data_IF_243687280010
#
_entry.id   IF_243687280010
#
_cell.length_a   1.000
_cell.length_b   1.000
_cell.length_c   1.000
_cell.angle_alpha   90.00
_cell.angle_beta   90.00
_cell.angle_gamma   90.00
#
_symmetry.space_group_name_H-M   'P 1'
#
loop_
_entity.id
_entity.type
_entity.pdbx_description
1 polymer ?
#
# COMPACT_ATOMS: atom_id res chain seq x y z
N UNK A 1 1.80 -5.15 -2.90
CA UNK A 1 0.45 -5.03 -3.56
C UNK A 1 0.03 -5.15 -4.77
N UNK A 2 0.65 -4.49 -5.86
CA UNK A 2 0.38 -4.21 -7.15
C UNK A 2 0.40 -5.37 -8.06
N UNK A 3 1.49 -5.59 -7.39
CA UNK A 3 2.11 -6.94 -8.07
C UNK A 3 1.32 -7.97 -7.72
N UNK A 4 1.03 -8.38 -6.57
CA UNK A 4 0.06 -9.66 -5.99
C UNK A 4 -1.08 -9.42 -6.75
N UNK A 5 -1.51 -8.14 -7.34
CA UNK A 5 -2.91 -7.86 -7.92
C UNK A 5 -3.10 -8.62 -9.06
N UNK A 6 -1.20 -8.92 -9.69
CA UNK A 6 -1.29 -8.81 -11.19
C UNK A 6 -1.05 -10.47 -11.34
N UNK A 7 -0.62 -11.09 -9.99
CA UNK A 7 -0.30 -12.67 -9.96
C UNK A 7 -1.93 -13.35 -9.82
N UNK A 8 -2.97 -12.15 -9.27
CA UNK A 8 -3.90 -13.36 -8.84
C UNK A 8 -5.30 -12.91 -9.74
N UNK A 9 -4.84 -11.64 -10.52
CA UNK A 9 -6.56 -11.14 -11.59
C UNK A 9 -5.90 -10.96 -12.76
N UNK A 10 -5.83 -11.45 -13.74
CA UNK A 10 -5.69 -11.68 -15.06
C UNK A 10 -6.48 -10.24 -15.39
N UNK A 11 -7.19 -9.16 -15.20
CA UNK A 11 -8.13 -8.62 -15.88
C UNK A 11 -7.44 -7.35 -15.36
N UNK A 12 -6.68 -7.02 -14.53
CA UNK A 12 -5.82 -6.11 -13.77
C UNK A 12 -4.52 -6.20 -14.36
N UNK A 13 -3.83 -7.23 -15.06
CA UNK A 13 -2.64 -7.19 -15.51
C UNK A 13 -2.20 -6.35 -16.38
N UNK A 14 -3.41 -6.12 -17.71
CA UNK A 14 -2.98 -5.25 -18.38
C UNK A 14 -2.90 -3.85 -18.50
N UNK A 15 -3.93 -3.35 -17.26
CA UNK A 15 -4.13 -2.28 -16.95
C UNK A 15 -2.68 -2.14 -15.90
N UNK A 16 -2.45 -2.46 -15.49
CA UNK A 16 -1.22 -2.13 -14.56
C UNK A 16 -0.01 -2.55 -14.91
N UNK A 17 0.32 -3.63 -16.10
CA UNK A 17 1.32 -3.49 -17.34
C UNK A 17 1.25 -2.32 -18.01
N UNK A 18 0.48 -1.57 -18.71
CA UNK A 18 0.04 -0.49 -19.03
C UNK A 18 0.48 0.93 -18.58
N UNK A 19 0.30 0.73 -17.02
CA UNK A 19 0.64 2.04 -16.10
C UNK A 19 1.98 2.15 -15.80
N UNK A 20 2.74 0.82 -15.86
CA UNK A 20 4.07 0.87 -15.59
C UNK A 20 5.24 1.19 -17.09
N UNK A 21 4.14 0.67 -17.60
CA UNK A 21 4.71 1.25 -19.28
C UNK A 21 4.36 2.73 -19.69
N UNK A 22 3.73 3.20 -19.27
CA UNK A 22 3.43 4.88 -18.96
C UNK A 22 4.26 5.34 -18.30
N UNK A 23 4.51 5.20 -17.18
CA UNK A 23 5.38 5.69 -15.92
C UNK A 23 5.92 4.55 -15.32
N UNK A 24 7.91 4.54 -15.97
CA UNK A 24 8.67 3.19 -15.76
C UNK A 24 9.19 4.24 -14.51
N UNK A 25 9.04 5.20 -14.35
CA UNK A 25 9.62 5.74 -12.35
C UNK A 25 8.70 6.00 -11.33
N UNK A 26 7.36 4.88 -11.65
CA UNK A 26 6.70 5.26 -10.68
C UNK A 26 6.96 4.38 -9.18
N UNK A 27 7.87 3.49 -9.41
CA UNK A 27 8.09 2.84 -8.31
C UNK A 27 9.03 3.60 -7.38
N UNK A 28 9.44 4.99 -7.83
CA UNK A 28 10.64 6.00 -7.43
C UNK A 28 9.62 7.15 -6.94
N UNK A 29 8.20 7.22 -7.28
CA UNK A 29 7.33 8.03 -6.52
C UNK A 29 7.32 7.50 -5.42
N UNK A 30 6.65 8.47 -4.37
CA UNK A 30 6.00 8.16 -3.17
C UNK A 30 4.81 7.68 -3.26
N UNK A 31 4.36 6.63 -2.09
CA UNK A 31 3.64 5.79 -1.75
C UNK A 31 2.15 6.54 -2.29
N UNK A 32 2.06 6.99 -2.26
CA UNK A 32 0.02 8.01 -2.75
C UNK A 32 0.10 7.92 -4.59
N UNK A 33 1.33 8.35 -5.07
CA UNK A 33 1.40 8.02 -6.37
C UNK A 33 1.48 6.85 -6.83
N UNK A 34 2.22 6.06 -6.46
CA UNK A 34 2.56 4.53 -6.23
C UNK A 34 0.83 3.78 -6.37
N UNK A 35 0.27 4.22 -5.19
CA UNK A 35 -0.83 3.44 -4.82
C UNK A 35 -2.10 3.71 -5.64
N UNK A 36 -2.21 5.10 -6.37
CA UNK A 36 -2.71 5.57 -7.26
C UNK A 36 -2.59 4.99 -8.64
N UNK A 37 -1.16 5.11 -9.41
CA UNK A 37 -0.91 4.49 -10.40
C UNK A 37 -1.36 3.60 -10.75
N UNK A 38 -0.74 2.65 -10.14
CA UNK A 38 -0.78 1.48 -9.90
C UNK A 38 -1.47 0.30 -9.55
N UNK A 39 -2.46 0.69 -9.09
CA UNK A 39 -3.41 -0.02 -7.84
C UNK A 39 -4.95 0.86 -8.46
N UNK A 40 -5.69 1.74 -7.87
CA UNK A 40 -6.39 2.60 -8.17
C UNK A 40 -7.15 2.78 -9.47
N UNK A 41 -6.45 3.73 -10.15
CA UNK A 41 -6.34 4.19 -12.00
C UNK A 41 -6.39 2.57 -12.25
N UNK A 42 -6.23 1.91 -12.48
CA UNK A 42 -6.09 0.23 -12.99
C UNK A 42 -7.69 -0.78 -12.49
N UNK A 43 -7.81 -0.61 -11.23
CA UNK A 43 -9.10 -0.61 -10.51
C UNK A 43 -10.08 -0.34 -11.05
N UNK A 44 -10.31 1.15 -11.29
CA UNK A 44 -11.14 2.27 -11.86
C UNK A 44 -11.12 1.95 -13.39
N UNK A 45 -10.66 1.73 -14.29
CA UNK A 45 -10.39 1.13 -15.77
C UNK A 45 -11.22 -0.24 -15.59
N UNK A 46 -10.99 -1.22 -14.88
CA UNK A 46 -11.47 -2.73 -15.05
C UNK A 46 -12.88 -2.77 -14.49
N UNK A 47 -12.81 -2.08 -13.51
CA UNK A 47 -14.32 -1.79 -12.86
C UNK A 47 -15.35 -0.91 -14.09
N UNK A 48 -14.95 -0.21 -14.48
CA UNK A 48 -15.44 0.66 -15.47
C UNK A 48 -15.98 -0.01 -16.64
N UNK A 49 -15.25 -1.02 -17.12
CA UNK A 49 -15.20 -1.70 -18.66
C UNK A 49 -16.03 -3.15 -18.35
N UNK A 50 -15.39 -3.30 -16.86
CA UNK A 50 -16.57 -5.11 -16.32
C UNK A 50 -18.29 -4.61 -16.37
N UNK A 51 -18.88 -5.70 -16.80
CA UNK A 51 -20.02 -5.21 -16.82
C UNK A 51 -20.57 -6.63 -15.59
N UNK A 52 -19.71 -7.20 -15.32
CA UNK A 52 -19.65 -8.53 -14.27
C UNK A 52 -19.87 -8.02 -12.77
N UNK A 53 -20.05 -8.87 -12.25
CA UNK A 53 -19.64 -8.48 -10.79
C UNK A 53 -18.29 -7.95 -10.71
N UNK A 54 -17.84 -7.22 -9.97
CA UNK A 54 -16.74 -6.49 -10.00
C UNK A 54 -15.86 -7.48 -9.15
N UNK A 55 -14.60 -7.04 -8.93
CA UNK A 55 -13.39 -8.18 -8.21
C UNK A 55 -13.51 -8.04 -6.71
N UNK A 56 -14.81 -8.29 -5.72
CA UNK A 56 -14.55 -8.44 -4.51
C UNK A 56 -13.73 -9.13 -3.35
N UNK A 57 -13.15 -8.73 -2.61
CA UNK A 57 -12.19 -9.44 -1.76
C UNK A 57 -11.75 -8.88 -0.60
N UNK A 58 -10.31 -9.24 -0.05
CA UNK A 58 -10.13 -8.83 0.76
C UNK A 58 -8.69 -8.45 1.07
N UNK A 59 -7.77 -7.21 1.04
CA UNK A 59 -6.55 -7.19 1.41
C UNK A 59 -6.06 -7.36 2.61
N UNK A 60 -5.12 -8.51 2.71
CA UNK A 60 -4.59 -8.60 4.27
C UNK A 60 -3.00 -8.12 4.57
N UNK A 61 -2.91 -7.20 5.57
CA UNK A 61 -1.56 -6.65 5.64
C UNK A 61 -0.94 -6.88 7.01
N UNK A 62 -0.34 -7.82 7.13
CA UNK A 62 0.14 -8.70 8.27
C UNK A 62 1.33 -7.60 9.04
N UNK A 63 2.00 -8.04 9.46
CA UNK A 63 2.87 -6.82 10.13
C UNK A 63 3.29 -5.43 9.67
N UNK A 64 2.21 -4.85 10.47
CA UNK A 64 2.47 -3.34 9.46
C UNK A 64 3.15 -2.84 10.22
N UNK A 65 3.48 -2.90 11.45
CA UNK A 65 4.18 -2.59 12.34
C UNK A 65 5.83 -2.73 12.38
N UNK A 66 6.33 -3.96 11.14
CA UNK A 66 7.82 -4.05 11.34
C UNK A 66 8.06 -3.24 10.06
N UNK A 67 7.10 -2.82 9.45
CA UNK A 67 7.35 -1.81 7.98
C UNK A 67 8.23 -0.38 8.47
N UNK A 68 9.61 -0.72 8.81
CA UNK A 68 10.58 0.36 9.00
C UNK A 68 11.82 0.66 7.71
N UNK A 69 12.04 1.60 7.53
CA UNK A 69 12.85 1.89 6.16
C UNK A 69 13.83 1.34 6.85
N UNK A 70 14.77 0.63 6.00
CA UNK A 70 16.01 0.27 6.16
C UNK A 70 16.76 1.17 5.42
N UNK A 71 17.55 2.16 7.45
CA UNK A 71 18.00 3.33 6.69
C UNK A 71 19.46 2.51 6.12
N UNK A 72 19.96 2.58 4.41
CA UNK A 72 20.83 1.77 3.94
C UNK A 72 21.62 3.09 3.73
N UNK A 73 21.44 4.23 4.55
CA UNK A 73 22.72 5.07 4.79
C UNK A 73 22.81 5.70 6.07
N UNK A 74 23.03 5.36 6.71
CA UNK A 74 24.27 5.58 7.77
C UNK A 74 25.10 4.31 8.31
N UNK A 75 26.28 4.00 8.69
CA UNK A 75 27.59 3.53 8.78
C UNK A 75 27.18 3.92 10.31
N UNK A 76 27.43 2.37 11.51
CA UNK A 76 27.10 2.57 12.83
C UNK A 76 26.22 3.06 13.69
N UNK A 77 25.41 2.45 14.00
CA UNK A 77 25.02 2.33 15.66
C UNK A 77 24.61 0.17 15.51
N UNK A 78 25.43 -0.36 16.30
CA UNK A 78 25.44 -1.45 16.45
C UNK A 78 25.35 -1.87 17.87
N UNK A 79 23.77 -2.20 18.51
CA UNK A 79 23.57 -2.16 19.43
C UNK A 79 21.97 -2.65 19.78
N UNK A 80 21.71 -3.69 20.39
CA UNK A 80 20.36 -4.56 20.75
C UNK A 80 19.02 -3.64 20.97
N UNK A 81 18.94 -2.51 20.93
CA UNK A 81 18.31 -1.69 20.99
C UNK A 81 17.67 -0.76 19.81
N UNK A 82 17.68 -1.19 18.60
CA UNK A 82 16.52 -0.25 18.19
C UNK A 82 16.03 0.63 18.07
N UNK A 83 15.84 1.93 19.03
CA UNK A 83 14.03 2.43 19.54
C UNK A 83 13.99 3.05 18.03
N UNK A 84 12.31 3.31 17.61
CA UNK A 84 11.75 3.41 16.28
C UNK A 84 12.39 5.02 16.20
N UNK A 85 12.81 5.28 15.20
CA UNK A 85 13.25 6.50 14.89
C UNK A 85 12.14 7.36 14.28
N UNK A 86 11.93 8.66 14.50
CA UNK A 86 11.00 9.26 14.08
C UNK A 86 10.52 9.51 12.63
N UNK A 87 11.02 9.07 11.50
CA UNK A 87 11.07 8.19 10.27
C UNK A 87 10.52 6.67 10.05
N UNK A 88 10.52 5.85 11.24
CA UNK A 88 10.33 5.03 10.94
C UNK A 88 7.90 4.98 10.95
N UNK A 89 7.70 5.84 12.38
CA UNK A 89 6.53 6.34 12.65
C UNK A 89 5.96 6.69 11.86
N UNK A 90 6.86 7.84 10.80
CA UNK A 90 6.30 8.80 9.44
C UNK A 90 6.27 7.60 8.71
N UNK A 91 6.95 6.62 8.10
CA UNK A 91 6.81 5.89 6.87
C UNK A 91 5.54 4.88 7.36
N UNK A 92 5.15 4.65 8.27
CA UNK A 92 3.88 3.74 8.94
C UNK A 92 3.11 4.68 9.36
N UNK A 93 2.90 6.04 9.40
CA UNK A 93 1.81 6.85 9.19
C UNK A 93 1.38 6.82 7.41
N UNK A 94 2.29 7.19 6.82
CA UNK A 94 2.21 7.20 5.32
C UNK A 94 1.50 6.47 4.87
N UNK A 95 1.56 4.68 5.30
CA UNK A 95 1.45 3.49 4.67
C UNK A 95 -0.23 4.10 5.13
N UNK A 96 -0.40 3.82 6.74
CA UNK A 96 -1.95 3.78 6.89
C UNK A 96 -2.57 4.75 5.86
N UNK A 97 -1.98 6.13 6.07
CA UNK A 97 -3.26 7.26 5.40
C UNK A 97 -3.21 6.79 4.06
N UNK A 98 -2.44 5.77 3.16
CA UNK A 98 -2.46 5.57 2.06
C UNK A 98 -3.74 4.43 1.62
N UNK A 99 -3.40 3.62 2.89
CA UNK A 99 -4.54 2.36 2.79
C UNK A 99 -6.11 2.99 2.98
N UNK A 100 -5.70 3.73 4.22
CA UNK A 100 -7.82 4.29 4.69
C UNK A 100 -7.58 5.23 2.82
N UNK A 101 -7.00 6.06 2.26
CA UNK A 101 -7.14 6.66 1.29
C UNK A 101 -8.02 5.38 0.10
N UNK A 102 -7.24 4.89 0.11
CA UNK A 102 -7.76 3.68 -1.00
C UNK A 102 -9.06 2.78 -0.69
N UNK A 103 -9.19 2.55 0.57
CA UNK A 103 -10.51 1.90 0.96
C UNK A 103 -11.51 2.75 1.56
N UNK A 104 -11.18 4.35 0.98
CA UNK A 104 -12.65 5.24 0.57
C UNK A 104 -12.80 5.42 -1.04
N UNK A 105 -11.55 4.84 -1.74
CA UNK A 105 -11.99 5.13 -3.35
C UNK A 105 -13.55 4.22 -3.35
N UNK A 106 -14.61 4.59 -4.22
CA UNK A 106 -15.58 4.16 -4.18
C UNK A 106 -15.54 2.79 -5.62
N UNK A 107 -14.26 2.97 -6.40
CA UNK A 107 -13.87 1.95 -7.17
C UNK A 107 -12.75 0.58 -6.50
N UNK A 108 -12.74 0.92 -5.72
CA UNK A 108 -11.74 0.19 -4.66
C UNK A 108 -12.93 -0.70 -4.06
N UNK A 109 -12.46 -1.98 -5.06
CA UNK A 109 -13.61 -3.33 -3.90
C UNK A 109 -13.25 -4.16 -2.95
N UNK A 110 -12.16 -3.76 -2.39
CA UNK A 110 -11.36 -4.81 -1.66
C UNK A 110 -11.49 -4.06 -0.31
N UNK A 111 -11.65 -4.77 1.02
CA UNK A 111 -11.72 -4.52 2.60
C UNK A 111 -10.37 -5.18 2.55
N UNK A 112 -9.80 -3.85 3.56
CA UNK A 112 -8.32 -3.95 3.91
C UNK A 112 -8.72 -4.05 5.72
N UNK A 113 -7.08 -5.42 5.96
CA UNK A 113 -7.38 -6.43 7.01
C UNK A 113 -6.20 -5.77 7.46
N UNK A 114 -5.74 -5.04 8.90
CA UNK A 114 -4.42 -4.76 8.97
C UNK A 114 -4.56 -5.62 10.43
N UNK A 115 -3.29 -6.55 10.34
CA UNK A 115 -2.79 -7.79 11.34
C UNK A 115 -1.32 -7.23 11.90
N UNK A 116 -1.20 -6.47 13.20
CA UNK A 116 0.36 -5.90 13.40
C UNK A 116 0.18 -5.56 15.38
N UNK A 117 1.10 -5.85 15.82
CA UNK A 117 1.55 -5.61 16.86
C UNK A 117 0.95 -4.29 17.59
N UNK A 118 0.15 -4.09 19.06
CA UNK A 118 -0.14 -2.86 18.88
C UNK A 118 1.62 -1.87 19.21
N UNK A 119 0.77 -0.64 18.22
CA UNK A 119 1.69 0.53 18.99
C UNK A 119 1.21 2.09 19.02
N UNK A 120 1.74 2.35 19.97
CA UNK A 120 1.21 4.05 19.81
C UNK A 120 0.28 4.87 18.44
N UNK A 121 1.65 4.39 17.78
CA UNK A 121 0.33 5.32 16.45
C UNK A 121 -0.68 4.44 15.48
N UNK A 122 -0.58 3.27 15.76
CA UNK A 122 -1.76 2.38 15.20
C UNK A 122 -2.80 2.75 16.27
N UNK A 123 -3.33 2.87 17.43
CA UNK A 123 -3.87 3.11 17.87
C UNK A 123 -4.30 4.63 18.15
N UNK A 124 -3.87 5.52 18.10
CA UNK A 124 -4.00 7.03 17.63
C UNK A 124 -4.48 6.86 16.18
N UNK A 125 -4.44 6.13 15.31
CA UNK A 125 -4.97 6.32 14.24
C UNK A 125 -6.52 5.76 13.84
N UNK A 126 -6.72 4.51 14.86
CA UNK A 126 -7.58 3.94 14.72
C UNK A 126 -8.55 4.54 15.70
N UNK A 127 -8.41 4.73 16.97
CA UNK A 127 -9.55 5.64 17.41
C UNK A 127 -8.83 6.87 18.05
N UNK A 128 -8.87 7.81 17.11
CA UNK A 128 -8.87 9.45 17.31
C UNK A 128 -9.27 9.99 18.23
#
# INVERSE_FOLDING_TARGET
>A
MAYQLVQHQEDLKNAISTAMEKNPVVLKKNLHVQMETLVLAPLQEVVHQSKGPGPWGAIIVNSLDECEAEQYHNTKVTGPQATPTQTDVQDQLEILQVLQAASLDPDFPFRILIASRPKPIFCEFFDP
#
